data_IF_869633129278
#
_entry.id   IF_869633129278
#
_cell.length_a   1.000
_cell.length_b   1.000
_cell.length_c   1.000
_cell.angle_alpha   90.00
_cell.angle_beta   90.00
_cell.angle_gamma   90.00
#
_symmetry.space_group_name_H-M   'P 1'
#
loop_
_entity.id
_entity.type
_entity.pdbx_description
1 polymer ?
#
# COMPACT_ATOMS: atom_id res chain seq x y z
N UNK A 1 14.52 18.55 -4.86
CA UNK A 1 15.92 17.42 -4.23
C UNK A 1 15.53 17.32 -2.62
N UNK A 2 14.57 18.21 -2.61
CA UNK A 2 14.23 18.09 -0.84
C UNK A 2 13.02 16.71 -0.30
N UNK A 3 12.32 16.67 -1.51
CA UNK A 3 11.23 15.62 -1.06
C UNK A 3 11.82 14.03 -0.86
N UNK A 4 12.88 13.69 -1.72
CA UNK A 4 13.26 12.63 -1.80
C UNK A 4 14.31 12.11 -0.11
N UNK A 5 14.49 13.43 0.14
CA UNK A 5 15.10 12.77 1.38
C UNK A 5 14.30 12.53 2.71
N UNK A 6 12.48 13.43 2.59
CA UNK A 6 11.64 13.21 3.58
C UNK A 6 11.07 11.82 3.56
N UNK A 7 11.51 11.60 2.39
CA UNK A 7 10.49 10.18 2.08
C UNK A 7 11.50 9.11 2.63
N UNK A 8 12.71 9.40 1.97
CA UNK A 8 13.62 7.90 2.44
C UNK A 8 13.65 8.15 4.13
N UNK A 9 14.14 9.11 4.59
CA UNK A 9 14.22 9.07 6.62
C UNK A 9 13.16 8.60 7.27
N UNK A 10 12.12 8.80 6.22
CA UNK A 10 10.94 8.29 7.27
C UNK A 10 10.90 7.08 6.83
N UNK A 11 11.13 6.41 6.13
CA UNK A 11 10.92 4.73 5.24
C UNK A 11 12.28 4.07 6.67
N UNK A 12 13.24 4.92 6.58
CA UNK A 12 13.94 4.48 7.69
C UNK A 12 13.82 4.24 8.89
N UNK A 13 13.29 5.55 9.62
CA UNK A 13 12.14 5.56 10.71
C UNK A 13 11.23 4.18 10.79
N UNK A 14 10.70 3.97 9.77
CA UNK A 14 9.47 3.44 10.16
C UNK A 14 10.47 1.65 10.02
N UNK A 15 11.33 1.55 9.40
CA UNK A 15 12.12 0.55 9.33
C UNK A 15 12.64 0.16 10.80
N UNK A 16 12.78 1.29 11.76
CA UNK A 16 13.40 1.00 12.68
C UNK A 16 12.04 0.47 13.92
N UNK A 17 11.26 1.52 13.62
CA UNK A 17 9.65 1.13 14.47
C UNK A 17 9.49 -0.63 13.89
N UNK A 18 9.24 -1.23 12.65
CA UNK A 18 8.93 -2.56 12.16
C UNK A 18 10.16 -3.62 12.97
N UNK A 19 11.78 -3.32 13.23
CA UNK A 19 12.18 -3.70 14.33
C UNK A 19 11.96 -4.33 15.45
N UNK A 20 11.45 -3.09 16.43
CA UNK A 20 11.00 -2.86 17.60
C UNK A 20 9.65 -3.21 17.98
N UNK A 21 8.50 -2.94 17.04
CA UNK A 21 7.03 -3.58 17.50
C UNK A 21 6.61 -4.09 16.50
N UNK A 22 6.87 -4.81 15.11
CA UNK A 22 6.19 -5.69 14.05
C UNK A 22 5.69 -3.98 13.54
N UNK A 23 4.23 -4.30 12.61
CA UNK A 23 2.99 -2.80 11.89
C UNK A 23 2.85 -2.46 13.30
N UNK A 24 2.99 -1.35 13.01
CA UNK A 24 2.34 -0.38 13.69
C UNK A 24 0.77 -0.29 13.79
N UNK A 25 0.12 -1.16 14.66
CA UNK A 25 -1.06 -1.49 14.34
C UNK A 25 -2.29 -0.43 15.21
N UNK A 26 -3.39 -0.53 14.58
CA UNK A 26 -4.68 0.59 15.46
C UNK A 26 -4.53 0.79 16.95
N UNK A 27 -3.79 -0.77 17.60
CA UNK A 27 -4.16 -0.55 18.97
C UNK A 27 -3.00 0.10 19.72
N UNK A 28 -1.67 -0.10 18.98
CA UNK A 28 -0.72 0.57 19.51
C UNK A 28 -0.75 2.07 19.27
N UNK A 29 -0.84 2.77 18.17
CA UNK A 29 -0.61 3.41 17.66
C UNK A 29 -1.86 5.00 17.26
N UNK A 30 -3.31 4.21 17.70
CA UNK A 30 -4.22 5.07 17.15
C UNK A 30 -4.61 4.82 15.31
N UNK A 31 -5.92 4.91 14.85
CA UNK A 31 -5.79 4.82 13.82
C UNK A 31 -5.38 5.91 12.48
N UNK A 32 -4.97 6.90 13.26
CA UNK A 32 -4.14 8.10 12.50
C UNK A 32 -2.36 7.85 12.38
N UNK A 33 -2.37 7.15 13.36
CA UNK A 33 -0.81 7.01 13.76
C UNK A 33 -0.99 5.40 12.81
N UNK A 34 -1.11 4.83 12.63
CA UNK A 34 -1.45 3.23 11.99
C UNK A 34 -1.51 3.64 10.63
N UNK A 35 -2.32 4.71 10.12
CA UNK A 35 -2.77 5.46 8.58
C UNK A 35 -1.25 6.17 8.33
N UNK A 36 -0.42 6.62 9.40
CA UNK A 36 0.66 7.50 8.87
C UNK A 36 1.58 6.43 8.42
N UNK A 37 1.78 5.15 9.32
CA UNK A 37 2.73 4.46 9.13
C UNK A 37 2.71 3.93 7.60
N UNK A 38 1.08 3.70 7.51
CA UNK A 38 0.86 2.91 5.95
C UNK A 38 1.40 3.65 5.16
N UNK A 39 1.17 5.07 4.93
CA UNK A 39 1.58 6.39 3.65
C UNK A 39 2.79 6.15 3.84
N UNK A 40 4.14 5.89 5.00
CA UNK A 40 5.24 5.96 4.60
C UNK A 40 5.67 5.08 4.14
N UNK A 41 4.71 3.50 4.30
CA UNK A 41 5.18 2.40 3.55
C UNK A 41 5.17 2.43 2.44
N UNK A 42 3.59 2.96 1.79
CA UNK A 42 3.02 3.45 0.15
C UNK A 42 4.19 4.24 -0.31
N UNK A 43 4.78 5.03 0.21
CA UNK A 43 5.74 6.08 -0.77
C UNK A 43 7.44 5.86 -0.29
N UNK A 44 7.78 4.36 0.45
CA UNK A 44 8.73 3.97 0.02
C UNK A 44 9.40 3.69 -1.22
N UNK A 45 8.96 4.18 -2.51
CA UNK A 45 9.20 3.63 -3.64
C UNK A 45 10.61 3.51 -3.83
N UNK A 46 11.71 4.01 -3.60
CA UNK A 46 12.89 3.43 -3.76
C UNK A 46 13.75 2.56 -3.21
N UNK A 47 12.60 1.84 -2.12
CA UNK A 47 12.84 0.97 -0.93
C UNK A 47 12.23 0.04 -0.89
N UNK A 48 12.19 -0.84 -1.52
CA UNK A 48 11.53 -1.87 -1.46
C UNK A 48 11.64 -3.08 -0.81
N UNK A 49 12.96 -3.20 -0.42
CA UNK A 49 13.04 -4.08 1.61
C UNK A 49 11.87 -3.65 2.10
N UNK A 50 11.77 -2.34 2.64
CA UNK A 50 10.67 -1.79 3.26
C UNK A 50 9.03 -2.10 3.20
N UNK A 51 8.99 -1.48 1.92
CA UNK A 51 7.31 -2.00 1.17
C UNK A 51 7.39 -3.69 1.19
N UNK A 52 8.41 -4.18 0.99
CA UNK A 52 8.16 -5.84 1.31
C UNK A 52 7.85 -6.41 3.05
N UNK A 53 8.72 -5.66 3.43
CA UNK A 53 8.22 -5.67 4.61
C UNK A 53 7.13 -5.46 5.33
N UNK A 54 6.92 -4.30 5.27
CA UNK A 54 5.75 -3.68 5.15
C UNK A 54 4.52 -4.65 5.30
N UNK A 55 4.47 -5.16 4.01
CA UNK A 55 3.43 -5.94 3.41
C UNK A 55 3.66 -7.13 4.04
N UNK A 56 4.26 -7.74 4.25
CA UNK A 56 4.27 -9.07 5.19
C UNK A 56 4.08 -8.67 6.66
N UNK A 57 4.39 -7.80 7.24
CA UNK A 57 3.61 -7.12 8.73
C UNK A 57 2.31 -7.04 8.31
N UNK A 58 1.61 -6.05 7.61
CA UNK A 58 0.41 -5.53 7.31
C UNK A 58 -0.58 -6.83 6.93
N UNK A 59 0.10 -7.93 6.29
CA UNK A 59 -0.51 -8.99 6.19
C UNK A 59 -0.94 -10.22 7.40
N UNK A 60 -0.01 -9.85 8.20
CA UNK A 60 -0.18 -10.21 9.66
C UNK A 60 -1.29 -9.52 10.30
N UNK A 61 -1.01 -8.39 10.49
CA UNK A 61 -1.59 -7.41 11.27
C UNK A 61 -3.35 -7.04 10.75
N UNK A 62 -3.72 -7.79 9.52
CA UNK A 62 -5.13 -7.33 8.98
C UNK A 62 -5.76 -8.68 9.13
N UNK A 63 -4.70 -10.01 9.18
CA UNK A 63 -5.48 -11.28 9.61
C UNK A 63 -5.84 -11.33 11.13
N UNK A 64 -5.36 -10.48 11.79
CA UNK A 64 -5.25 -10.02 13.45
C UNK A 64 -6.66 -9.40 13.65
N UNK A 65 -7.20 -8.58 12.53
CA UNK A 65 -8.12 -7.48 12.74
C UNK A 65 -7.52 -6.10 13.08
N UNK A 66 -6.35 -5.68 13.00
CA UNK A 66 -5.70 -4.68 13.92
C UNK A 66 -4.82 -3.90 12.86
N UNK A 67 -5.59 -4.21 11.79
CA UNK A 67 -4.95 -3.13 10.15
C UNK A 67 -5.93 -3.34 9.06
N UNK A 68 -6.32 -2.49 8.20
CA UNK A 68 -7.64 -1.92 7.37
C UNK A 68 -7.19 -2.98 5.98
N UNK A 69 -7.92 -3.62 5.29
CA UNK A 69 -7.75 -4.62 4.80
C UNK A 69 -7.39 -3.85 2.86
N UNK A 70 -8.28 -2.83 3.02
CA UNK A 70 -7.91 -2.27 1.87
C UNK A 70 -6.60 -1.20 1.37
N UNK A 71 -6.13 -0.76 2.83
CA UNK A 71 -4.37 -0.49 2.58
C UNK A 71 -3.60 -1.76 2.94
N UNK A 72 -4.23 -2.86 2.98
CA UNK A 72 -2.98 -3.92 2.54
C UNK A 72 -3.03 -4.24 0.54
N UNK A 73 -4.00 -3.99 0.48
CA UNK A 73 -4.29 -4.42 -1.06
C UNK A 73 -3.94 -2.99 -1.64
N UNK A 74 -3.64 -1.53 -1.44
CA UNK A 74 -2.98 -0.67 -1.75
C UNK A 74 -1.86 -0.80 -2.31
N UNK A 75 -0.99 -1.24 -0.48
CA UNK A 75 0.19 -2.04 -0.33
C UNK A 75 0.74 -2.68 -1.21
N UNK A 76 0.21 -3.65 -1.47
CA UNK A 76 0.46 -4.68 -2.05
C UNK A 76 0.50 -4.46 -3.80
N UNK A 77 -0.57 -3.82 -4.36
CA UNK A 77 -0.53 -3.71 -5.85
C UNK A 77 0.55 -2.30 -6.11
N UNK A 78 1.04 -1.91 -4.82
CA UNK A 78 2.30 -0.58 -5.06
C UNK A 78 3.74 -1.37 -4.98
N UNK A 79 3.37 -2.26 -4.19
CA UNK A 79 4.52 -3.46 -4.28
C UNK A 79 4.76 -4.28 -5.56
N UNK A 80 3.99 -4.43 -6.07
CA UNK A 80 3.59 -4.92 -7.06
C UNK A 80 3.94 -4.33 -8.87
N UNK A 81 4.01 -3.28 -8.61
CA UNK A 81 4.02 -2.21 -9.55
C UNK A 81 5.56 -1.54 -9.28
N UNK A 82 6.20 -1.62 -8.31
CA UNK A 82 7.62 -1.14 -8.33
C UNK A 82 8.16 -2.51 -8.35
N UNK A 83 8.00 -3.57 -8.52
CA UNK A 83 8.65 -4.88 -9.12
C UNK A 83 8.78 -4.73 -10.68
N UNK A 84 7.82 -4.25 -11.34
CA UNK A 84 7.80 -4.32 -12.47
C UNK A 84 6.52 -5.02 -12.84
N UNK A 85 5.51 -5.88 -11.97
CA UNK A 85 4.64 -7.43 -12.03
C UNK A 85 3.01 -6.19 -12.19
N UNK A 86 2.34 -6.83 -12.61
CA UNK A 86 0.75 -6.19 -12.56
C UNK A 86 0.33 -6.46 -11.70
N UNK A 87 -0.65 -5.38 -10.83
CA UNK A 87 -1.33 -5.61 -10.13
C UNK A 87 -2.46 -5.85 -9.85
N UNK A 88 -3.25 -5.98 -8.72
CA UNK A 88 -4.56 -6.91 -8.37
C UNK A 88 -5.62 -6.03 -8.22
N UNK A 89 -5.84 -5.35 -7.68
CA UNK A 89 -6.71 -4.59 -7.19
C UNK A 89 -6.98 -3.28 -8.04
N UNK A 90 -6.29 -3.11 -9.09
CA UNK A 90 -5.88 -1.51 -10.20
C UNK A 90 -5.38 -0.36 -9.21
N UNK A 91 -5.52 -0.29 -7.86
CA UNK A 91 -4.99 0.60 -7.15
C UNK A 91 -4.17 1.80 -7.48
N UNK A 92 -2.82 1.32 -8.45
CA UNK A 92 -2.21 2.27 -9.02
C UNK A 92 -2.56 3.00 -10.29
N UNK A 93 -2.36 3.87 -10.29
CA UNK A 93 -3.13 4.73 -11.61
C UNK A 93 -1.51 5.39 -12.63
N UNK A 94 -1.60 5.08 -13.71
CA UNK A 94 -0.35 5.18 -14.52
C UNK A 94 -0.46 6.39 -15.01
N UNK A 95 -2.22 6.80 -15.10
CA UNK A 95 -2.42 8.13 -16.19
C UNK A 95 -3.66 8.46 -16.02
N UNK A 96 -4.56 9.40 -16.39
CA UNK A 96 -5.60 9.45 -16.67
C UNK A 96 -5.90 10.50 -17.95
N UNK A 97 -7.13 9.62 -18.46
CA UNK A 97 -7.58 10.31 -19.73
C UNK A 97 -9.03 10.85 -20.14
N UNK A 98 -9.51 11.81 -20.08
CA UNK A 98 -10.65 12.17 -20.27
C UNK A 98 -11.42 12.58 -18.98
N UNK A 99 -10.29 12.58 -18.24
CA UNK A 99 -10.64 12.55 -16.63
C UNK A 99 -10.99 11.51 -16.01
N UNK A 100 -10.49 10.15 -17.01
CA UNK A 100 -11.07 8.42 -16.24
C UNK A 100 -9.75 8.25 -15.63
N UNK A 101 -9.09 7.70 -14.15
CA UNK A 101 -8.32 7.12 -14.34
C UNK A 101 -7.56 5.39 -14.75
N UNK A 102 -6.58 5.64 -15.10
CA UNK A 102 -6.36 4.75 -16.15
C UNK A 102 -5.01 3.87 -15.36
N UNK A 103 -5.17 2.50 -14.51
CA UNK A 103 -4.33 1.68 -13.59
C UNK A 103 -3.13 1.41 -14.47
N UNK A 104 -2.03 1.27 -13.79
CA UNK A 104 -1.20 0.28 -14.53
C UNK A 104 -1.86 -1.50 -15.45
N UNK A 105 -1.09 -2.01 -15.65
CA UNK A 105 -1.42 -3.46 -16.05
C UNK A 105 -2.11 -4.05 -14.70
N UNK A 106 -3.09 -4.70 -14.94
CA UNK A 106 -3.90 -5.09 -13.83
C UNK A 106 -3.64 -7.45 -14.31
N UNK A 107 -3.03 -8.08 -13.62
CA UNK A 107 -3.52 -9.21 -13.75
C UNK A 107 -4.98 -10.02 -14.82
N UNK A 108 -6.17 -9.35 -13.86
CA UNK A 108 -7.39 -9.64 -14.08
C UNK A 108 -8.46 -8.22 -14.60
N UNK A 109 -8.33 -7.90 -15.75
CA UNK A 109 -8.71 -6.77 -15.34
C UNK A 109 -10.37 -6.59 -15.57
N UNK A 110 -10.94 -7.74 -15.88
CA UNK A 110 -12.44 -8.01 -16.07
C UNK A 110 -13.02 -8.61 -14.58
N UNK A 111 -12.28 -8.56 -13.77
CA UNK A 111 -12.44 -8.93 -12.34
C UNK A 111 -11.90 -7.93 -11.10
N UNK A 112 -11.50 -6.77 -11.75
CA UNK A 112 -10.75 -5.89 -11.15
C UNK A 112 -11.65 -5.22 -9.83
N UNK A 113 -12.84 -4.83 -10.58
CA UNK A 113 -13.97 -4.29 -9.65
C UNK A 113 -14.50 -5.79 -8.53
N UNK A 114 -14.55 -6.85 -8.64
CA UNK A 114 -14.84 -7.85 -7.59
C UNK A 114 -13.89 -7.76 -6.78
N UNK A 115 -12.69 -7.85 -6.59
CA UNK A 115 -11.12 -7.69 -5.79
C UNK A 115 -11.24 -6.75 -5.17
N UNK A 116 -11.54 -5.69 -5.92
CA UNK A 116 -11.81 -4.32 -5.29
C UNK A 116 -12.50 -4.41 -3.89
N UNK A 117 -14.05 -4.90 -3.92
CA UNK A 117 -15.07 -4.69 -3.23
C UNK A 117 -14.34 -5.95 -2.19
N UNK A 118 -13.79 -7.13 -2.21
CA UNK A 118 -13.73 -8.27 -1.63
C UNK A 118 -12.42 -7.68 -0.52
N UNK A 119 -11.72 -6.73 -1.14
CA UNK A 119 -10.47 -5.62 -0.63
C UNK A 119 -11.24 -4.69 0.45
N UNK A 120 -12.64 -3.73 0.07
CA UNK A 120 -13.04 -3.12 0.74
C UNK A 120 -12.89 -1.79 0.32
N UNK A 121 -12.57 -1.45 -1.13
CA UNK A 121 -12.36 -0.39 -1.65
C UNK A 121 -13.12 -0.24 -3.00
N UNK A 122 -13.42 1.27 -3.05
CA UNK A 122 -14.41 1.48 -4.05
C UNK A 122 -14.39 1.37 -5.65
N UNK A 123 -15.09 1.10 -6.27
CA UNK A 123 -15.05 0.48 -7.57
C UNK A 123 -14.24 1.01 -8.58
N UNK A 124 -13.50 0.85 -9.31
CA UNK A 124 -12.98 1.79 -10.72
C UNK A 124 -14.07 2.06 -11.48
N UNK A 125 -13.95 3.50 -11.89
CA UNK A 125 -14.70 3.79 -13.38
C UNK A 125 -14.59 2.75 -14.42
N UNK A 126 -16.05 2.28 -15.48
CA UNK A 126 -16.00 1.70 -16.44
C UNK A 126 -15.53 2.71 -17.73
#
# INVERSE_FOLDING_TARGET
MTYRRVTTRNADRLTEIMDQYGWPTVTLVGEEGARRAWLVAQHADRQLDVQRRALRLMEEAVAAGEADPGMLAMLRDRVLVNEGHEQICGSQIADVRDGVPIPWPCQDPAHVNRRRAEAGLDPLPV
#
